data_IF_977470100672
#
_entry.id   IF_977470100672
#
_cell.length_a   1.000
_cell.length_b   1.000
_cell.length_c   1.000
_cell.angle_alpha   90.00
_cell.angle_beta   90.00
_cell.angle_gamma   90.00
#
_symmetry.space_group_name_H-M   'P 1'
#
loop_
_entity.id
_entity.type
_entity.pdbx_description
1 polymer ?
#
# COMPACT_ATOMS: atom_id res chain seq x y z
N UNK A 1 5.66 -18.71 16.99
CA UNK A 1 6.39 -17.11 17.08
C UNK A 1 7.62 -17.10 16.55
N UNK A 2 7.09 -16.46 15.43
CA UNK A 2 8.31 -15.85 14.46
C UNK A 2 9.01 -14.74 14.83
N UNK A 3 10.60 -15.04 15.05
CA UNK A 3 11.58 -14.40 15.68
C UNK A 3 11.88 -12.95 14.66
N UNK A 4 11.36 -11.68 15.14
CA UNK A 4 11.53 -10.47 14.13
C UNK A 4 12.94 -10.24 14.37
N UNK A 5 13.67 -9.90 12.94
CA UNK A 5 14.93 -8.76 13.11
C UNK A 5 14.36 -7.88 13.53
N UNK A 6 15.05 -7.65 14.95
CA UNK A 6 14.72 -6.47 15.81
C UNK A 6 16.18 -5.37 14.95
N UNK A 7 15.86 -4.09 14.62
CA UNK A 7 16.38 -2.74 14.18
C UNK A 7 16.97 -2.45 15.71
N UNK A 8 16.78 -2.45 16.89
CA UNK A 8 17.13 -2.44 18.31
C UNK A 8 16.37 -3.71 19.07
N UNK A 9 17.74 -4.19 19.49
CA UNK A 9 17.29 -5.63 19.91
C UNK A 9 16.03 -5.44 21.75
N UNK A 10 15.61 -6.26 22.05
CA UNK A 10 14.33 -5.63 23.40
C UNK A 10 15.50 -6.24 24.37
N UNK A 11 15.36 -5.28 26.00
CA UNK A 11 16.37 -5.13 26.81
C UNK A 11 15.21 -5.81 27.90
N UNK A 12 15.70 -5.21 29.25
CA UNK A 12 15.36 -5.66 30.48
C UNK A 12 14.27 -4.75 30.56
N UNK A 13 14.44 -3.24 30.22
CA UNK A 13 13.70 -2.13 30.21
C UNK A 13 13.24 -1.62 28.68
N UNK A 14 13.47 -1.90 27.44
CA UNK A 14 12.58 -1.47 26.25
C UNK A 14 12.43 -2.62 25.50
N UNK A 15 11.08 -2.76 24.91
CA UNK A 15 10.69 -3.80 24.05
C UNK A 15 11.66 -3.98 22.64
N UNK A 16 12.43 -2.85 22.72
CA UNK A 16 13.05 -3.12 20.97
C UNK A 16 12.20 -2.60 19.69
N UNK A 17 12.77 -2.48 19.01
CA UNK A 17 12.28 -2.14 17.83
C UNK A 17 11.83 -3.36 16.43
N UNK A 18 10.87 -3.04 15.75
CA UNK A 18 10.71 -4.09 14.45
C UNK A 18 10.06 -3.46 13.61
N UNK A 19 9.66 -3.39 12.34
CA UNK A 19 8.37 -3.49 11.13
C UNK A 19 8.11 -4.98 10.59
N UNK A 20 7.24 -4.88 11.02
CA UNK A 20 6.51 -6.67 9.72
C UNK A 20 6.73 -6.44 8.48
N UNK A 21 6.48 -4.78 7.54
CA UNK A 21 7.40 -5.29 6.41
C UNK A 21 8.45 -5.22 6.07
N UNK A 22 9.72 -5.08 6.86
CA UNK A 22 10.69 -5.76 6.58
C UNK A 22 10.81 -7.24 7.22
N UNK A 23 10.29 -8.48 7.65
CA UNK A 23 10.26 -9.43 7.72
C UNK A 23 9.80 -10.03 6.28
N UNK A 24 8.74 -9.52 5.33
CA UNK A 24 7.93 -9.96 4.53
C UNK A 24 8.32 -9.78 3.33
N UNK A 25 9.03 -8.39 2.92
CA UNK A 25 10.10 -7.80 1.73
C UNK A 25 11.35 -7.49 1.93
N UNK A 26 11.85 -6.91 2.39
CA UNK A 26 13.53 -6.58 2.55
C UNK A 26 13.85 -7.91 3.15
N UNK A 27 13.73 -8.42 4.47
CA UNK A 27 14.98 -9.99 4.64
C UNK A 27 15.19 -10.76 3.91
N UNK A 28 13.69 -11.17 3.33
CA UNK A 28 13.71 -12.51 2.69
C UNK A 28 14.38 -11.94 0.65
N UNK A 29 14.38 -10.59 0.44
CA UNK A 29 14.96 -10.80 -0.43
C UNK A 29 16.75 -10.75 -0.01
N UNK A 30 17.12 -9.88 0.80
CA UNK A 30 17.94 -10.19 1.47
C UNK A 30 18.75 -11.95 1.26
N UNK A 31 17.96 -12.83 1.70
CA UNK A 31 18.08 -13.96 1.96
C UNK A 31 17.99 -14.97 0.35
N UNK A 32 18.09 -14.10 -0.54
CA UNK A 32 18.00 -14.43 -2.14
C UNK A 32 16.89 -14.75 -2.51
N UNK A 33 15.32 -14.74 -2.12
CA UNK A 33 13.86 -15.09 -2.63
C UNK A 33 13.62 -13.20 -3.07
N UNK A 34 14.37 -13.26 -3.83
CA UNK A 34 13.77 -11.41 -4.89
C UNK A 34 12.80 -11.76 -5.56
N UNK A 35 13.18 -13.27 -6.29
CA UNK A 35 12.07 -13.35 -7.62
C UNK A 35 10.97 -14.33 -7.40
N UNK A 36 10.85 -14.24 -5.79
CA UNK A 36 9.13 -15.43 -5.30
C UNK A 36 7.95 -14.74 -5.67
N UNK A 37 7.30 -15.61 -5.88
CA UNK A 37 5.95 -14.60 -6.28
C UNK A 37 5.12 -14.69 -4.81
N UNK A 38 4.66 -13.31 -4.79
CA UNK A 38 3.92 -13.32 -3.53
C UNK A 38 3.22 -12.70 -3.25
N UNK A 39 2.63 -11.63 -4.53
CA UNK A 39 1.32 -11.34 -4.81
C UNK A 39 0.82 -11.82 -6.01
N UNK A 40 -0.46 -12.33 -6.16
CA UNK A 40 -1.43 -12.73 -7.44
C UNK A 40 -2.49 -12.07 -7.73
N UNK A 41 -2.77 -11.60 -8.88
CA UNK A 41 -3.91 -10.54 -9.25
C UNK A 41 -5.24 -11.24 -10.08
N UNK A 42 -5.74 -10.76 -10.35
CA UNK A 42 -7.15 -11.45 -10.82
C UNK A 42 -6.51 -11.18 -12.60
N UNK A 43 -6.75 -12.47 -13.48
CA UNK A 43 -6.46 -12.43 -14.90
C UNK A 43 -6.80 -11.11 -15.26
N UNK A 44 -6.23 -10.41 -16.20
CA UNK A 44 -7.06 -9.49 -17.08
C UNK A 44 -8.14 -9.83 -18.09
N UNK A 45 -9.12 -8.91 -17.90
CA UNK A 45 -10.14 -9.71 -19.02
C UNK A 45 -9.70 -8.99 -20.20
N UNK A 46 -9.21 -7.87 -20.55
CA UNK A 46 -8.21 -7.07 -21.48
C UNK A 46 -6.98 -7.36 -21.60
N UNK A 47 -6.47 -8.17 -21.88
CA UNK A 47 -4.66 -8.63 -21.93
C UNK A 47 -4.48 -6.88 -22.74
N UNK A 48 -3.41 -6.72 -22.60
CA UNK A 48 -2.84 -5.37 -23.41
C UNK A 48 -1.28 -5.75 -23.79
N UNK A 49 -0.80 -5.50 -24.76
CA UNK A 49 0.60 -5.76 -25.32
C UNK A 49 0.60 -4.41 -25.76
N UNK A 50 2.12 -4.27 -25.37
CA UNK A 50 2.38 -2.80 -25.85
C UNK A 50 1.53 -1.52 -25.86
N UNK A 51 0.54 -1.65 -24.51
CA UNK A 51 -0.10 -0.51 -24.28
C UNK A 51 -1.60 -0.43 -25.19
N UNK A 52 -1.71 -1.41 -25.96
CA UNK A 52 -2.76 -1.96 -26.64
C UNK A 52 -3.66 -2.95 -26.51
N UNK A 53 -5.03 -2.84 -26.01
CA UNK A 53 -5.78 -3.93 -26.01
C UNK A 53 -5.82 -5.23 -27.26
N UNK A 54 -5.56 -6.12 -26.50
CA UNK A 54 -5.73 -7.52 -27.85
C UNK A 54 -6.99 -7.69 -27.72
N UNK A 55 -7.30 -8.02 -28.95
CA UNK A 55 -8.72 -8.40 -29.54
C UNK A 55 -8.92 -9.49 -29.63
N UNK A 56 -7.45 -10.55 -30.70
CA UNK A 56 -7.60 -11.97 -30.91
C UNK A 56 -8.45 -12.69 -29.95
N UNK A 57 -9.08 -13.56 -29.83
CA UNK A 57 -9.43 -14.37 -28.71
C UNK A 57 -8.18 -15.25 -28.26
N UNK A 58 -7.92 -15.88 -29.73
CA UNK A 58 -6.96 -16.71 -28.62
C UNK A 58 -5.46 -15.94 -27.83
N UNK A 59 -5.30 -15.05 -28.69
CA UNK A 59 -4.55 -14.01 -27.80
C UNK A 59 -4.70 -14.16 -26.38
N UNK A 60 -6.01 -13.69 -26.70
CA UNK A 60 -6.55 -13.28 -25.04
C UNK A 60 -6.69 -14.29 -24.21
N UNK A 61 -7.35 -15.38 -25.00
CA UNK A 61 -6.98 -16.71 -23.86
C UNK A 61 -5.64 -16.68 -23.38
N UNK A 62 -5.19 -17.00 -24.20
CA UNK A 62 -3.41 -16.98 -23.81
C UNK A 62 -2.75 -16.21 -22.91
N UNK A 63 -3.32 -14.55 -22.88
CA UNK A 63 -2.42 -13.67 -22.05
C UNK A 63 -3.49 -13.91 -20.95
N UNK A 64 -4.69 -13.89 -20.76
CA UNK A 64 -5.14 -13.97 -19.55
C UNK A 64 -5.17 -14.86 -18.43
N UNK A 65 -3.91 -14.65 -18.29
CA UNK A 65 -3.15 -15.52 -16.76
C UNK A 65 -3.12 -14.15 -16.20
N UNK A 66 -3.42 -14.93 -14.59
CA UNK A 66 -2.85 -14.19 -13.18
C UNK A 66 -2.08 -13.95 -12.85
N UNK A 67 -2.22 -12.28 -12.69
CA UNK A 67 -1.14 -11.29 -12.50
C UNK A 67 -0.22 -11.54 -11.48
N UNK A 68 1.10 -12.31 -11.75
CA UNK A 68 2.20 -12.57 -10.88
C UNK A 68 2.92 -11.51 -10.56
N UNK A 69 3.17 -11.25 -9.34
CA UNK A 69 3.95 -9.72 -9.18
C UNK A 69 5.54 -10.29 -7.86
N UNK A 70 6.35 -10.45 -8.20
CA UNK A 70 7.77 -10.68 -7.49
C UNK A 70 7.84 -9.80 -5.88
N UNK A 71 8.45 -10.42 -5.37
CA UNK A 71 8.57 -9.82 -3.86
C UNK A 71 9.77 -8.57 -3.94
N UNK A 72 10.88 -8.63 -5.20
CA UNK A 72 11.77 -7.59 -5.54
C UNK A 72 10.37 -6.12 -6.08
N UNK A 73 9.74 -6.46 -7.05
CA UNK A 73 8.57 -5.54 -7.75
C UNK A 73 7.72 -5.30 -6.10
N UNK A 74 6.83 -5.92 -5.54
CA UNK A 74 6.10 -5.83 -4.35
C UNK A 74 7.13 -4.80 -3.50
N UNK A 75 8.34 -4.92 -3.23
CA UNK A 75 9.02 -3.85 -2.68
C UNK A 75 9.29 -2.75 -2.97
N UNK A 76 9.78 -2.52 -4.30
CA UNK A 76 10.14 -1.42 -5.25
C UNK A 76 9.01 -0.74 -4.80
N UNK A 77 7.13 -1.32 -5.54
CA UNK A 77 5.86 -0.29 -6.14
C UNK A 77 5.78 -0.22 -4.37
N UNK A 78 5.72 -0.53 -3.19
CA UNK A 78 5.02 -0.36 -1.74
C UNK A 78 6.02 0.88 -1.24
N UNK A 79 7.45 0.53 -1.41
CA UNK A 79 8.25 1.66 -0.77
C UNK A 79 8.28 2.86 -1.78
N UNK A 80 7.93 2.92 -2.68
CA UNK A 80 8.11 4.09 -3.78
C UNK A 80 6.71 4.61 -3.59
N UNK A 81 5.41 3.84 -2.72
CA UNK A 81 4.31 4.56 -2.44
C UNK A 81 4.44 5.70 -1.80
N UNK A 82 5.72 5.00 -0.43
CA UNK A 82 5.85 5.69 1.26
C UNK A 82 6.16 6.47 0.65
N UNK A 83 7.14 6.70 -0.28
CA UNK A 83 8.10 8.08 -0.63
C UNK A 83 6.97 8.85 -1.27
N UNK A 84 5.76 8.73 -1.83
CA UNK A 84 5.23 9.46 -2.30
C UNK A 84 3.95 10.10 -1.00
N UNK A 85 3.60 9.40 0.10
CA UNK A 85 3.44 9.38 0.82
C UNK A 85 3.70 10.53 1.63
N UNK A 86 5.17 10.50 1.99
CA UNK A 86 6.05 11.01 2.74
C UNK A 86 6.10 12.78 1.66
N UNK A 87 6.31 12.79 0.44
CA UNK A 87 6.27 13.75 -0.38
C UNK A 87 4.62 14.48 -0.06
N UNK A 88 3.68 13.89 0.66
CA UNK A 88 2.29 14.38 0.66
C UNK A 88 2.08 14.48 2.02
N UNK A 89 3.27 14.49 3.22
CA UNK A 89 3.70 15.25 4.36
C UNK A 89 3.28 14.15 5.24
N UNK A 90 3.03 12.72 5.12
CA UNK A 90 2.47 11.48 5.48
C UNK A 90 4.35 11.03 6.05
N UNK A 91 4.04 11.19 7.30
CA UNK A 91 5.61 10.78 7.62
C UNK A 91 5.46 9.28 8.68
N UNK A 92 4.01 9.18 8.81
CA UNK A 92 3.66 7.64 9.95
C UNK A 92 3.88 8.25 11.17
N UNK A 93 3.02 8.94 11.58
CA UNK A 93 2.54 9.02 12.94
C UNK A 93 1.79 8.73 13.47
N UNK A 94 1.71 7.99 14.83
CA UNK A 94 0.22 7.57 15.50
C UNK A 94 -1.02 8.52 14.80
N UNK A 95 -0.62 9.48 14.55
CA UNK A 95 -1.98 10.65 14.44
C UNK A 95 -2.15 10.58 12.87
N UNK A 96 -1.58 9.60 12.08
CA UNK A 96 -1.57 9.44 10.84
C UNK A 96 -2.76 8.11 10.23
N UNK A 97 -3.25 8.33 9.53
CA UNK A 97 -4.20 7.16 9.42
C UNK A 97 -4.67 7.23 7.51
N UNK A 98 -4.29 6.07 6.87
CA UNK A 98 -4.74 5.74 5.50
C UNK A 98 -5.93 5.25 5.28
N UNK A 99 -6.75 5.26 5.05
CA UNK A 99 -8.37 4.41 4.76
C UNK A 99 -7.96 4.08 3.12
N UNK A 100 -8.49 2.97 2.79
CA UNK A 100 -8.28 2.58 1.74
C UNK A 100 -9.50 1.51 1.62
N UNK A 101 -9.95 2.58 0.04
CA UNK A 101 -11.49 2.15 -0.42
C UNK A 101 -11.44 0.73 -0.51
N UNK A 102 -12.75 0.38 -0.53
CA UNK A 102 -12.89 -1.03 -1.06
C UNK A 102 -13.07 -1.58 -2.74
N UNK A 103 -13.24 -0.64 -3.17
CA UNK A 103 -13.43 -0.48 -4.79
C UNK A 103 -11.49 -0.38 -5.68
N UNK A 104 -10.74 -0.43 -4.81
CA UNK A 104 -9.30 -0.19 -5.10
C UNK A 104 -8.92 -1.38 -5.11
N UNK A 105 -8.41 -1.65 -6.67
CA UNK A 105 -8.04 -3.02 -7.09
C UNK A 105 -6.92 -3.92 -6.30
N UNK A 106 -7.46 -4.94 -5.95
CA UNK A 106 -6.47 -6.06 -5.41
C UNK A 106 -5.26 -6.17 -5.02
N UNK A 107 -3.98 -5.99 -6.10
CA UNK A 107 -2.71 -5.40 -6.31
C UNK A 107 -2.45 -4.01 -5.85
N UNK A 108 -3.24 -2.81 -6.08
CA UNK A 108 -3.29 -1.71 -5.20
C UNK A 108 -3.17 -1.58 -4.17
N UNK A 109 -4.41 -2.30 -3.33
CA UNK A 109 -4.95 -2.28 -2.57
C UNK A 109 -3.79 -2.98 -1.16
N UNK A 110 -3.07 -3.96 -1.66
CA UNK A 110 -1.66 -4.71 -1.19
C UNK A 110 -0.81 -3.74 -0.75
N UNK A 111 -0.45 -3.00 -2.17
CA UNK A 111 0.96 -2.77 -2.37
C UNK A 111 0.73 -0.92 -1.53
N UNK A 112 -0.79 -0.44 -1.08
CA UNK A 112 -1.30 0.67 -0.44
C UNK A 112 -0.71 0.12 1.21
N UNK A 113 -1.09 -1.42 1.64
CA UNK A 113 -1.32 -1.28 2.99
C UNK A 113 0.19 -1.53 3.24
N UNK A 114 1.04 -2.37 2.20
CA UNK A 114 2.36 -2.18 3.15
C UNK A 114 3.12 -1.23 2.48
N UNK A 115 3.05 -0.33 1.41
CA UNK A 115 3.68 1.18 1.81
C UNK A 115 3.22 1.75 2.79
N UNK A 116 1.83 2.20 3.42
CA UNK A 116 1.76 2.75 4.26
C UNK A 116 2.68 2.28 6.09
N UNK A 117 2.61 0.67 6.00
CA UNK A 117 2.81 -0.10 7.37
C UNK A 117 4.33 0.24 7.36
N UNK A 118 5.24 0.04 5.74
CA UNK A 118 6.20 0.53 6.26
C UNK A 118 7.15 1.74 6.61
N UNK A 119 6.11 2.62 6.46
CA UNK A 119 6.38 3.78 7.04
C UNK A 119 5.94 4.35 8.26
N UNK A 120 4.80 3.37 9.04
CA UNK A 120 4.26 3.22 9.81
C UNK A 120 3.13 3.94 10.14
N UNK A 121 2.88 4.29 9.67
CA UNK A 121 1.59 5.13 9.26
C UNK A 121 0.22 3.86 9.57
N UNK A 122 -0.61 4.34 10.11
CA UNK A 122 -1.66 3.12 10.55
C UNK A 122 -2.69 2.88 9.24
N UNK A 123 -3.45 2.22 9.28
CA UNK A 123 -4.24 1.92 8.12
C UNK A 123 -5.48 1.37 8.56
N UNK A 124 -6.40 1.78 8.03
CA UNK A 124 -8.02 0.91 8.36
C UNK A 124 -8.53 0.65 6.60
N UNK A 125 -8.58 -0.72 6.91
CA UNK A 125 -9.11 -1.69 6.04
C UNK A 125 -10.80 -2.01 6.52
N UNK A 126 -11.22 -1.63 7.03
CA UNK A 126 -12.75 -1.97 7.89
C UNK A 126 -13.68 -1.43 7.18
N UNK A 127 -14.91 -2.16 6.96
CA UNK A 127 -15.92 -2.05 5.82
C UNK A 127 -16.55 -0.69 5.95
N UNK A 128 -16.97 0.15 4.68
CA UNK A 128 -17.19 1.35 4.79
C UNK A 128 -16.37 2.51 5.48
N UNK A 129 -14.91 1.81 6.15
CA UNK A 129 -14.24 2.93 6.63
C UNK A 129 -14.16 4.09 5.93
N UNK A 130 -13.76 4.05 4.36
CA UNK A 130 -14.21 5.21 3.09
C UNK A 130 -15.37 5.77 2.91
N UNK A 131 -16.53 5.08 3.19
CA UNK A 131 -17.54 5.86 3.16
C UNK A 131 -17.61 7.02 4.35
N UNK A 132 -16.82 6.45 5.72
CA UNK A 132 -16.88 7.61 6.85
C UNK A 132 -16.16 8.83 6.37
N UNK A 133 -14.70 8.57 6.36
CA UNK A 133 -13.64 9.52 5.85
C UNK A 133 -14.46 10.24 4.66
N UNK A 134 -15.09 10.07 3.52
CA UNK A 134 -15.44 11.05 2.48
C UNK A 134 -16.52 11.66 3.33
N UNK A 135 -17.29 11.18 3.89
CA UNK A 135 -18.44 12.14 4.71
C UNK A 135 -18.35 13.15 5.72
N UNK A 136 -16.72 12.73 5.95
CA UNK A 136 -15.57 14.01 6.86
C UNK A 136 -15.38 15.21 6.35
N UNK A 137 -14.54 15.20 4.92
CA UNK A 137 -13.89 16.07 4.78
C UNK A 137 -14.95 17.26 4.08
N UNK A 138 -16.81 16.77 3.86
CA UNK A 138 -17.70 17.20 3.67
C UNK A 138 -18.10 18.12 5.01
N UNK A 139 -18.25 17.55 5.99
CA UNK A 139 -18.89 17.81 7.32
C UNK A 139 -18.16 18.89 8.10
N UNK A 140 -16.57 19.31 7.02
CA UNK A 140 -15.46 20.22 8.32
C UNK A 140 -15.95 21.62 7.87
N UNK A 141 -17.49 22.36 7.60
CA UNK A 141 -18.09 23.48 7.56
C UNK A 141 -18.99 23.78 8.48
N UNK A 142 -19.17 22.66 9.56
CA UNK A 142 -20.09 22.94 10.56
C UNK A 142 -19.77 22.35 12.11
N UNK A 143 -19.31 23.37 12.85
CA UNK A 143 -18.55 22.98 14.56
C UNK A 143 -19.41 21.82 15.38
N UNK A 144 -18.87 21.46 16.13
CA UNK A 144 -19.20 21.06 17.43
C UNK A 144 -18.58 20.22 18.25
N UNK A 145 -17.62 20.40 19.15
CA UNK A 145 -16.72 19.82 20.10
C UNK A 145 -17.28 18.94 21.01
N UNK A 146 -16.69 17.93 21.32
CA UNK A 146 -16.50 16.55 22.06
C UNK A 146 -15.92 15.82 21.57
N UNK A 147 -14.60 15.31 22.47
CA UNK A 147 -13.59 14.74 22.03
C UNK A 147 -13.18 13.14 21.71
N UNK A 148 -12.65 12.85 20.69
CA UNK A 148 -11.73 12.00 20.72
C UNK A 148 -11.07 11.25 19.67
N UNK A 149 -11.25 12.02 18.79
CA UNK A 149 -10.79 11.74 16.87
C UNK A 149 -10.12 12.76 16.64
N UNK A 150 -10.58 14.06 17.15
CA UNK A 150 -10.23 15.03 16.08
C UNK A 150 -8.89 15.44 15.41
N UNK A 151 -7.84 14.78 16.01
CA UNK A 151 -6.76 15.29 15.22
C UNK A 151 -5.58 13.96 14.28
N UNK A 152 -6.45 13.05 13.69
CA UNK A 152 -6.02 12.21 13.25
C UNK A 152 -5.93 12.65 11.65
N UNK A 153 -5.27 12.95 11.07
CA UNK A 153 -4.75 13.18 10.01
C UNK A 153 -5.30 11.47 8.74
N UNK A 154 -6.61 11.88 8.62
CA UNK A 154 -6.83 10.66 7.76
C UNK A 154 -6.56 10.87 6.03
N UNK A 155 -6.02 10.19 5.00
CA UNK A 155 -6.33 10.22 4.04
C UNK A 155 -6.56 8.89 3.24
N UNK A 156 -7.22 9.29 1.69
CA UNK A 156 -8.46 8.32 1.46
C UNK A 156 -7.55 7.84 0.01
N UNK A 157 -7.33 6.51 0.02
CA UNK A 157 -6.67 6.01 -1.14
C UNK A 157 -7.90 5.57 -1.41
N UNK A 158 -8.51 5.85 -3.10
CA UNK A 158 -9.46 4.93 -4.18
C UNK A 158 -9.54 5.43 -5.11
N UNK A 159 -10.71 4.65 -6.05
CA UNK A 159 -10.36 4.66 -7.21
C UNK A 159 -10.92 6.14 -7.99
N UNK A 160 -10.06 6.38 -9.22
CA UNK A 160 -10.07 7.80 -9.80
C UNK A 160 -10.40 7.86 -11.47
N UNK A 161 -11.37 8.36 -11.91
CA UNK A 161 -11.46 8.54 -13.50
C UNK A 161 -9.91 9.18 -13.96
N UNK A 162 -9.19 8.70 -14.62
CA UNK A 162 -8.14 8.98 -14.60
C UNK A 162 -7.61 8.35 -16.52
N UNK A 163 -7.29 9.84 -16.92
CA UNK A 163 -7.16 8.82 -17.88
C UNK A 163 -5.51 8.17 -18.45
N UNK A 164 -5.47 7.14 -18.89
CA UNK A 164 -4.55 6.20 -19.45
C UNK A 164 -3.12 6.69 -19.08
N UNK A 165 -2.51 6.66 -18.58
CA UNK A 165 -0.79 7.27 -18.66
C UNK A 165 0.13 6.67 -19.73
N UNK A 166 0.42 6.77 -20.69
CA UNK A 166 1.08 6.33 -22.13
C UNK A 166 2.43 6.68 -21.63
N UNK A 167 3.00 5.52 -21.16
CA UNK A 167 4.50 5.44 -21.50
C UNK A 167 4.96 6.02 -23.01
N UNK A 168 6.12 6.92 -22.49
CA UNK A 168 6.66 8.07 -23.77
C UNK A 168 7.09 6.68 -24.82
N UNK A 169 6.86 7.31 -25.84
CA UNK A 169 7.50 6.46 -27.43
C UNK A 169 8.65 5.43 -27.67
N UNK A 170 9.78 5.97 -26.50
CA UNK A 170 10.89 5.31 -26.55
C UNK A 170 10.88 4.17 -25.54
N UNK A 171 10.04 3.65 -24.69
CA UNK A 171 10.19 2.86 -23.22
C UNK A 171 10.49 1.26 -24.36
N UNK A 172 11.33 0.79 -24.00
CA UNK A 172 11.75 -0.89 -24.63
C UNK A 172 10.65 -1.63 -23.52
N UNK A 173 10.45 -1.23 -22.48
CA UNK A 173 9.27 -2.07 -21.88
C UNK A 173 8.32 -1.02 -21.21
N UNK A 174 7.62 -1.28 -21.30
CA UNK A 174 6.32 -1.37 -20.14
C UNK A 174 6.09 -1.42 -18.60
N UNK A 175 6.89 -0.51 -18.14
CA UNK A 175 6.99 -0.65 -16.65
C UNK A 175 5.02 -0.23 -16.12
N UNK A 176 4.93 -1.46 -15.48
CA UNK A 176 3.27 -0.96 -14.74
C UNK A 176 3.71 -0.32 -13.47
N UNK A 177 3.09 0.50 -13.02
CA UNK A 177 2.87 0.90 -11.81
C UNK A 177 2.06 0.16 -10.75
N UNK A 178 1.10 -0.50 -11.41
CA UNK A 178 0.33 -1.08 -10.17
C UNK A 178 -1.27 -0.27 -9.75
N UNK A 179 -1.15 0.54 -10.07
CA UNK A 179 -1.77 2.18 -9.38
C UNK A 179 -2.81 2.69 -10.24
N UNK A 180 -2.83 2.10 -11.79
CA UNK A 180 -3.40 2.36 -12.55
C UNK A 180 -4.72 2.70 -11.97
N UNK A 181 -5.50 3.71 -12.61
CA UNK A 181 -6.77 4.56 -11.92
C UNK A 181 -6.87 4.54 -10.48
N UNK A 182 -5.80 4.33 -10.16
CA UNK A 182 -5.63 4.65 -8.45
C UNK A 182 -5.38 5.88 -7.56
N UNK A 183 -6.16 6.72 -6.72
CA UNK A 183 -5.84 8.55 -6.64
C UNK A 183 -5.33 8.40 -5.06
N UNK A 184 -5.37 9.59 -4.50
CA UNK A 184 -4.63 9.82 -2.74
C UNK A 184 -5.51 11.33 -2.85
N UNK A 185 -6.86 10.99 -1.56
CA UNK A 185 -6.92 12.57 -1.31
C UNK A 185 -6.76 12.91 -0.03
N UNK A 186 -5.93 13.91 0.21
CA UNK A 186 -5.29 14.04 1.43
C UNK A 186 -5.96 15.89 1.46
N UNK A 187 -6.94 16.23 2.64
CA UNK A 187 -7.60 17.43 2.62
C UNK A 187 -8.49 18.09 1.37
N UNK A 188 -9.22 16.70 0.87
CA UNK A 188 -9.94 17.39 -0.53
C UNK A 188 -9.03 17.50 -1.65
N UNK A 189 -7.88 17.42 -1.59
CA UNK A 189 -7.29 17.65 -2.64
C UNK A 189 -6.67 16.20 -3.18
N UNK A 190 -7.29 15.56 -4.44
CA UNK A 190 -6.65 14.11 -5.27
C UNK A 190 -5.56 13.90 -5.90
N UNK A 191 -4.58 13.40 -5.88
CA UNK A 191 -3.37 13.10 -6.74
C UNK A 191 -3.28 11.44 -7.23
N UNK A 192 -2.86 11.77 -8.51
CA UNK A 192 -2.98 10.42 -9.28
C UNK A 192 -1.65 9.62 -8.87
N UNK A 193 -1.94 8.47 -8.43
CA UNK A 193 -0.72 7.89 -7.91
C UNK A 193 -0.03 7.20 -8.98
N UNK A 194 -0.73 6.44 -10.23
CA UNK A 194 0.04 6.50 -11.02
C UNK A 194 1.10 7.13 -11.76
N UNK A 195 0.59 8.72 -11.89
CA UNK A 195 1.50 9.86 -12.28
C UNK A 195 2.73 9.82 -11.44
N UNK A 196 2.40 9.90 -10.43
CA UNK A 196 3.48 9.88 -8.91
C UNK A 196 4.35 8.77 -8.80
N UNK A 197 4.18 7.42 -9.47
CA UNK A 197 4.97 6.46 -9.51
C UNK A 197 5.74 6.63 -10.52
N UNK A 198 5.52 6.76 -11.41
CA UNK A 198 6.07 7.67 -12.67
C UNK A 198 7.25 8.87 -12.70
N UNK A 199 6.86 9.06 -11.81
CA UNK A 199 7.68 10.94 -11.62
C UNK A 199 9.46 10.04 -10.85
N UNK A 200 10.43 10.24 -11.16
CA UNK A 200 11.60 9.92 -11.19
C UNK A 200 12.26 10.96 -9.71
N UNK A 201 11.87 12.19 -9.11
CA UNK A 201 11.37 12.65 -8.11
C UNK A 201 11.60 11.94 -7.11
N UNK A 202 10.15 11.20 -6.55
CA UNK A 202 10.03 10.45 -5.96
C UNK A 202 11.04 9.38 -5.34
N UNK A 203 12.10 9.59 -4.29
CA UNK A 203 12.35 8.63 -3.56
C UNK A 203 11.74 7.66 -2.70
N UNK A 204 12.45 6.44 -2.77
CA UNK A 204 11.71 5.41 -1.90
C UNK A 204 11.99 5.29 -0.39
N UNK A 205 11.19 4.98 -0.21
CA UNK A 205 10.76 4.95 1.44
C UNK A 205 11.59 3.97 2.03
N UNK A 206 12.60 4.27 3.14
CA UNK A 206 12.87 3.38 3.70
C UNK A 206 12.43 2.99 4.92
N UNK A 207 12.35 1.46 5.67
CA UNK A 207 11.32 1.15 6.44
C UNK A 207 11.49 1.66 7.45
N UNK A 208 10.56 1.79 8.63
CA UNK A 208 10.86 2.63 10.20
C UNK A 208 10.44 1.56 11.09
N UNK A 209 12.14 1.94 12.04
CA UNK A 209 11.53 0.80 13.24
C UNK A 209 10.41 1.41 13.82
N UNK A 210 9.64 0.79 14.45
CA UNK A 210 8.29 0.71 15.16
C UNK A 210 8.28 0.07 16.39
N UNK A 211 7.79 0.45 17.32
CA UNK A 211 7.46 -0.22 18.56
C UNK A 211 6.90 -1.57 18.12
N UNK A 212 6.60 -2.39 19.31
CA UNK A 212 6.07 -3.87 19.07
C UNK A 212 4.35 -3.31 19.00
N UNK A 213 4.00 -2.36 20.28
CA UNK A 213 2.59 -2.28 20.31
C UNK A 213 1.94 -0.91 19.77
N UNK A 214 2.68 -0.69 18.60
CA UNK A 214 2.11 0.32 17.78
C UNK A 214 1.27 -0.08 17.23
N UNK A 215 -0.05 0.49 17.40
CA UNK A 215 -1.57 0.16 16.57
C UNK A 215 -0.97 0.61 15.03
N UNK A 216 -1.30 -0.43 14.03
CA UNK A 216 -0.63 -0.74 13.10
C UNK A 216 -1.72 -0.71 11.77
N UNK A 217 -2.70 -1.88 11.82
CA UNK A 217 -3.87 -2.08 11.26
C UNK A 217 -4.91 -2.02 11.89
N UNK A 218 -5.88 -1.56 11.24
CA UNK A 218 -7.28 -1.25 12.27
C UNK A 218 -8.48 -2.38 10.92
N UNK A 219 -9.03 -3.30 12.07
CA UNK A 219 -9.96 -4.10 10.76
C UNK A 219 -11.08 -4.32 11.33
N UNK A 220 -11.99 -4.85 11.53
CA UNK A 220 -13.60 -4.94 11.35
C UNK A 220 -13.03 -5.81 12.92
N UNK A 221 -12.56 -6.64 13.60
CA UNK A 221 -12.13 -7.10 14.42
C UNK A 221 -11.44 -6.46 15.96
N UNK A 222 -10.77 -5.29 15.19
CA UNK A 222 -9.94 -4.68 16.10
C UNK A 222 -8.70 -3.86 15.42
N UNK A 223 -7.76 -3.49 16.63
CA UNK A 223 -6.75 -2.72 16.12
C UNK A 223 -5.63 -4.01 16.17
N UNK A 224 -4.77 -4.28 15.45
CA UNK A 224 -3.48 -5.31 15.26
C UNK A 224 -2.20 -4.06 15.28
N UNK A 225 -1.28 -4.20 16.67
CA UNK A 225 -0.06 -3.94 16.49
C UNK A 225 0.72 -4.11 15.46
N UNK A 226 2.10 -3.82 15.73
CA UNK A 226 3.12 -3.84 14.69
C UNK A 226 3.51 -5.53 14.81
N UNK A 227 3.67 -6.10 16.26
CA UNK A 227 4.08 -7.22 16.07
C UNK A 227 2.97 -8.19 16.18
N UNK A 228 1.42 -7.94 16.06
CA UNK A 228 0.63 -9.16 15.82
C UNK A 228 0.43 -9.01 14.33
N UNK A 229 0.23 -7.33 14.02
CA UNK A 229 0.67 -7.50 11.79
C UNK A 229 1.07 -8.59 11.14
N UNK A 230 2.07 -8.89 11.55
CA UNK A 230 3.08 -9.71 10.77
C UNK A 230 2.08 -11.24 10.35
N UNK A 231 1.59 -11.54 10.70
CA UNK A 231 0.39 -12.71 10.75
C UNK A 231 -0.56 -12.38 9.74
N UNK A 232 -1.20 -11.40 10.02
CA UNK A 232 -2.20 -11.43 9.39
C UNK A 232 -1.90 -10.69 8.17
N UNK A 233 -0.50 -9.71 8.05
CA UNK A 233 -0.26 -9.17 6.68
C UNK A 233 0.38 -10.30 5.71
N UNK A 234 0.79 -11.60 6.39
CA UNK A 234 1.22 -12.88 5.75
C UNK A 234 -0.09 -13.42 5.12
N UNK A 235 -1.08 -13.27 5.70
CA UNK A 235 -2.22 -14.60 5.22
C UNK A 235 -3.06 -13.92 4.37
N UNK A 236 -3.20 -12.42 4.81
CA UNK A 236 -4.68 -11.79 3.78
C UNK A 236 -3.78 -10.98 2.59
N UNK A 237 -2.75 -10.10 2.76
CA UNK A 237 -2.00 -9.67 2.16
C UNK A 237 -0.63 -10.27 0.89
N UNK A 238 0.02 -11.11 1.92
CA UNK A 238 0.97 -12.00 0.98
C UNK A 238 0.71 -13.52 0.77
N UNK A 239 -0.17 -13.75 1.08
CA UNK A 239 -0.47 -14.77 1.59
C UNK A 239 0.89 -16.37 0.56
N UNK A 240 1.17 -17.16 1.24
CA UNK A 240 2.09 -18.08 -0.03
C UNK A 240 1.16 -18.93 -0.57
N UNK A 241 1.85 -18.87 -2.15
CA UNK A 241 1.53 -19.47 -3.69
C UNK A 241 1.18 -20.56 -3.42
#
# INVERSE_FOLDING_TARGET
>A
MTDFHYFEAPTDTAAGTLNPVFELLDFPIVMGGADDIVLTGPSPDKPMVDGREVTDPRLVKALSKPVEVDRAEVLDRSAKLGGILRAMGIIGTENERIVIAEDVPLIARALSILGAARIGASVDVRSGAASSASSADTASAQLSAHGSDDDITSVLVHTIDAPPINSGRASVKVIRSRFEGVGITVAGETANIDQAMRDSRVESAAVVPLAPDRALIVTDFGALDAESSLEWLSQEILPEA
#
